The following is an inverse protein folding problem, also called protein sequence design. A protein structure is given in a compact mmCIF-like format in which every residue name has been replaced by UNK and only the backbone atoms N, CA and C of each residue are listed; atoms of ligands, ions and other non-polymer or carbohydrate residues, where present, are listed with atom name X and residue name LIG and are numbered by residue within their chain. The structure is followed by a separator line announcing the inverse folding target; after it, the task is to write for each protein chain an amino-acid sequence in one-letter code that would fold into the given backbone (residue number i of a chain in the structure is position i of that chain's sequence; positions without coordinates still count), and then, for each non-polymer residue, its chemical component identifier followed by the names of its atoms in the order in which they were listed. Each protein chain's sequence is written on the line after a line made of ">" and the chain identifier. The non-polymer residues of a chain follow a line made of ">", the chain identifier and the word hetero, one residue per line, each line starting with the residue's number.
data_IF_348636668026
#
_entry.id   IF_348636668026
#
_cell.length_a   1.000
_cell.length_b   1.000
_cell.length_c   1.000
_cell.angle_alpha   90.00
_cell.angle_beta   90.00
_cell.angle_gamma   90.00
#
_symmetry.space_group_name_H-M   'P 1'
#
loop_
_entity.id
_entity.type
_entity.pdbx_description
1 polymer ?
#
# COMPACT_ATOMS: atom_id res chain seq x y z
N UNK A 1 -11.32 -0.46 9.70
CA UNK A 1 -9.69 -0.28 9.69
C UNK A 1 -8.96 0.24 10.19
N UNK A 2 -9.32 1.85 9.84
CA UNK A 2 -9.46 3.26 10.76
C UNK A 2 -9.36 3.14 12.42
N UNK A 3 -10.86 2.65 12.59
CA UNK A 3 -10.82 2.40 14.35
C UNK A 3 -10.00 1.39 14.99
N UNK A 4 -9.89 0.15 14.18
CA UNK A 4 -8.77 -0.67 15.14
C UNK A 4 -7.61 -0.52 14.85
N UNK A 5 -6.69 0.40 13.77
CA UNK A 5 -5.89 0.73 13.68
C UNK A 5 -5.46 1.60 14.86
N UNK A 6 -6.07 3.26 14.78
CA UNK A 6 -6.19 3.92 15.97
C UNK A 6 -6.04 3.35 17.28
N UNK A 7 -6.71 2.26 17.45
CA UNK A 7 -6.84 1.60 18.46
C UNK A 7 -5.59 0.92 18.91
N UNK A 8 -5.09 0.37 18.43
CA UNK A 8 -3.59 -0.46 18.29
C UNK A 8 -2.86 0.69 18.25
N UNK A 9 -2.76 1.58 17.84
CA UNK A 9 -1.23 2.68 17.89
C UNK A 9 -1.67 3.45 19.54
N UNK A 10 -2.86 3.97 19.94
CA UNK A 10 -3.19 4.91 21.14
C UNK A 10 -3.09 3.56 22.48
N UNK A 11 -3.28 2.38 21.78
CA UNK A 11 -2.85 0.92 23.21
C UNK A 11 -1.80 0.29 22.80
N UNK A 12 -0.70 0.54 22.22
CA UNK A 12 0.93 0.01 21.91
C UNK A 12 1.04 -0.64 23.16
N UNK A 13 1.07 0.08 23.76
CA UNK A 13 2.32 -0.32 25.51
C UNK A 13 1.26 -1.35 25.77
N UNK A 14 0.09 -1.54 25.98
CA UNK A 14 -0.80 -2.52 26.37
C UNK A 14 -0.37 -4.42 25.65
N UNK A 15 -0.03 -3.75 24.57
CA UNK A 15 0.37 -4.91 23.55
C UNK A 15 1.88 -5.02 23.23
N UNK A 16 2.58 -4.57 24.02
CA UNK A 16 4.19 -5.05 24.56
C UNK A 16 4.73 -4.12 23.03
N UNK A 17 3.79 -3.33 22.27
CA UNK A 17 4.82 -2.54 21.52
C UNK A 17 5.21 -1.08 21.84
N UNK A 18 5.94 -0.43 21.51
CA UNK A 18 6.40 0.79 21.40
C UNK A 18 5.94 2.38 21.21
N UNK A 19 4.94 2.61 22.06
CA UNK A 19 4.00 4.10 22.17
C UNK A 19 4.93 4.80 20.78
N UNK A 20 4.19 5.25 19.69
CA UNK A 20 4.85 6.04 18.43
C UNK A 20 5.52 5.21 17.55
N UNK A 21 5.62 4.08 17.54
CA UNK A 21 6.33 3.30 16.87
C UNK A 21 5.66 2.20 16.20
N UNK A 22 4.32 2.15 15.79
CA UNK A 22 3.51 1.37 15.22
C UNK A 22 3.48 1.87 13.93
N UNK A 23 4.09 1.06 13.40
CA UNK A 23 3.62 0.87 11.52
C UNK A 23 2.59 0.00 11.29
N UNK A 24 2.29 0.30 9.77
CA UNK A 24 0.58 0.01 9.13
C UNK A 24 1.31 -1.02 8.15
N UNK A 25 0.45 -1.56 7.50
CA UNK A 25 0.98 -2.11 6.06
C UNK A 25 0.14 -3.48 5.29
N UNK A 26 -0.02 -3.86 4.52
CA UNK A 26 -0.88 -4.71 3.89
C UNK A 26 -0.69 -4.75 2.18
N UNK A 27 -1.03 -6.17 1.77
CA UNK A 27 -1.15 -6.11 0.37
C UNK A 27 -1.95 -6.18 -0.40
N UNK A 28 -2.08 -5.85 -1.86
CA UNK A 28 -3.41 -5.91 -2.60
C UNK A 28 -4.91 -4.80 -1.84
N UNK A 29 -5.94 -5.20 -1.83
CA UNK A 29 -6.19 -4.97 -1.09
C UNK A 29 -6.26 -4.06 0.30
N UNK A 30 -5.25 -4.62 1.29
CA UNK A 30 -4.63 -4.43 2.88
C UNK A 30 -3.93 -3.02 2.50
N UNK A 31 -3.22 -2.91 1.49
CA UNK A 31 -1.73 -2.08 1.14
C UNK A 31 -3.05 -0.74 0.26
N UNK A 32 -4.34 -0.96 -0.40
CA UNK A 32 -5.03 0.35 -0.41
C UNK A 32 -5.78 1.12 1.24
N UNK A 33 -6.35 -0.40 1.99
CA UNK A 33 -7.08 0.22 3.13
C UNK A 33 -5.48 0.68 4.16
N UNK A 34 -4.40 0.31 4.45
CA UNK A 34 -3.42 0.66 4.79
C UNK A 34 -2.67 2.17 4.53
N UNK A 35 -2.97 2.55 2.82
CA UNK A 35 -2.66 3.85 2.60
C UNK A 35 -3.74 4.78 3.04
N UNK A 36 -5.10 4.31 2.67
CA UNK A 36 -6.88 5.56 3.10
C UNK A 36 -6.57 5.44 4.51
N UNK A 37 -5.69 4.23 6.07
CA UNK A 37 -5.90 4.98 7.16
C UNK A 37 -4.66 5.84 7.19
N UNK A 38 -3.15 5.63 6.67
CA UNK A 38 -2.70 6.78 6.98
C UNK A 38 -3.45 8.38 6.46
N UNK A 39 -4.03 8.53 5.09
CA UNK A 39 -4.80 9.12 4.66
C UNK A 39 -5.94 9.89 5.63
N UNK A 40 -6.87 9.40 6.33
CA UNK A 40 -7.47 9.36 7.38
C UNK A 40 -6.90 9.73 8.73
N UNK A 41 -6.03 9.17 9.62
CA UNK A 41 -5.08 9.79 10.26
C UNK A 41 -5.09 10.91 10.31
N UNK A 42 -3.55 11.69 9.30
CA UNK A 42 -3.90 12.99 9.03
C UNK A 42 -5.01 14.12 8.77
N UNK A 43 -5.70 13.50 7.86
CA UNK A 43 -6.79 14.50 7.96
C UNK A 43 -7.73 14.80 9.09
N UNK A 44 -7.83 13.77 10.21
CA UNK A 44 -8.73 13.65 11.46
C UNK A 44 -7.23 14.74 12.36
N UNK A 45 -5.97 14.78 11.71
CA UNK A 45 -5.35 15.82 13.14
C UNK A 45 -4.82 14.66 14.05
N UNK A 46 -4.64 13.09 14.08
CA UNK A 46 -4.19 11.99 14.66
C UNK A 46 -2.80 11.93 15.00
N UNK A 47 -1.98 11.42 15.52
CA UNK A 47 -0.91 11.08 15.31
C UNK A 47 -0.72 10.25 14.21
N UNK A 48 0.52 10.16 13.90
CA UNK A 48 0.94 9.12 12.56
C UNK A 48 1.81 8.04 13.04
N UNK A 49 1.25 7.03 12.14
CA UNK A 49 1.71 5.57 11.91
C UNK A 49 3.49 6.31 11.57
N UNK A 50 4.22 5.37 12.41
CA UNK A 50 5.79 5.31 11.75
C UNK A 50 6.52 5.44 10.90
N UNK A 51 5.30 4.70 9.68
CA UNK A 51 5.99 3.89 8.24
C UNK A 51 4.54 2.96 8.03
N UNK A 52 4.68 3.43 6.04
CA UNK A 52 3.69 2.34 6.02
C UNK A 52 3.75 1.26 4.89
N UNK A 53 3.91 -0.29 4.89
CA UNK A 53 4.38 -0.97 3.58
C UNK A 53 3.16 -1.25 3.25
N UNK A 54 3.70 -0.67 1.74
CA UNK A 54 2.61 -1.08 0.67
C UNK A 54 2.66 -1.92 -0.49
N UNK A 55 2.48 -3.30 -0.31
CA UNK A 55 2.74 -4.51 -1.43
C UNK A 55 1.75 -4.74 -2.36
N UNK A 56 2.16 -3.74 -3.33
CA UNK A 56 1.34 -3.77 -5.03
C UNK A 56 -0.32 -3.70 -4.32
N UNK A 57 -0.09 -2.58 -4.25
CA UNK A 57 -1.59 -1.77 -3.20
C UNK A 57 -2.24 -1.65 -4.37
N UNK A 58 -3.82 -1.44 -4.23
CA UNK A 58 -4.61 -1.10 -4.90
C UNK A 58 -4.74 0.37 -4.72
N UNK A 59 -4.58 1.08 -6.03
CA UNK A 59 -4.72 3.05 -5.11
C UNK A 59 -5.53 3.55 -6.22
N UNK A 60 -5.79 3.08 -7.29
CA UNK A 60 -6.70 3.91 -8.21
C UNK A 60 -7.49 2.98 -9.12
N UNK A 61 -8.47 3.14 -9.50
CA UNK A 61 -9.68 2.34 -10.58
C UNK A 61 -9.31 2.94 -12.27
N UNK A 62 -7.86 3.49 -12.55
CA UNK A 62 -7.98 4.04 -13.47
C UNK A 62 -7.21 2.14 -14.41
N UNK A 63 -7.87 1.80 -14.97
CA UNK A 63 -7.38 0.86 -15.65
C UNK A 63 -6.71 0.72 -17.03
N UNK A 64 -6.74 1.82 -17.52
CA UNK A 64 -5.78 2.67 -18.98
C UNK A 64 -4.21 2.63 -19.00
N UNK A 65 -3.55 1.79 -17.71
CA UNK A 65 -2.52 2.10 -17.70
C UNK A 65 -1.70 0.86 -18.25
N UNK A 66 -0.37 1.11 -18.70
CA UNK A 66 0.32 0.35 -19.60
C UNK A 66 0.63 -1.18 -19.27
N UNK A 67 0.52 -1.38 -17.08
CA UNK A 67 0.94 -2.50 -16.83
C UNK A 67 -0.88 -3.21 -17.49
N UNK A 68 -2.17 -2.63 -17.04
CA UNK A 68 -2.89 -2.70 -17.18
C UNK A 68 -2.81 -3.56 -19.09
N UNK A 69 -2.88 -2.88 -19.90
CA UNK A 69 -2.70 -3.13 -21.02
C UNK A 69 -1.96 -4.37 -21.45
N UNK A 70 -0.96 -4.65 -20.80
CA UNK A 70 0.17 -5.66 -20.70
C UNK A 70 -0.20 -7.41 -19.80
N UNK A 71 -0.76 -6.96 -18.75
CA UNK A 71 -1.35 -7.56 -18.00
C UNK A 71 -2.15 -8.36 -17.43
N UNK A 72 -3.75 -7.56 -18.25
CA UNK A 72 -4.54 -7.71 -17.89
C UNK A 72 -5.35 -9.05 -17.62
N UNK A 73 -4.81 -10.39 -18.16
CA UNK A 73 -4.67 -11.81 -18.78
C UNK A 73 -3.76 -12.90 -18.39
N UNK A 74 -3.78 -13.77 -17.93
CA UNK A 74 -2.97 -15.06 -17.41
C UNK A 74 -1.69 -14.27 -16.77
N UNK A 75 -1.53 -13.46 -15.56
CA UNK A 75 -0.85 -13.22 -14.77
C UNK A 75 -1.05 -13.58 -13.35
N UNK A 76 -2.46 -14.22 -13.30
CA UNK A 76 -2.84 -14.46 -12.12
C UNK A 76 -3.99 -13.61 -11.91
N UNK A 77 -3.69 -12.37 -11.11
CA UNK A 77 -4.91 -11.47 -10.81
C UNK A 77 -5.06 -10.62 -12.36
N UNK A 78 -6.60 -10.51 -13.26
CA UNK A 78 -6.69 -10.23 -13.71
C UNK A 78 -7.85 -8.95 -13.88
N UNK A 79 -7.80 -8.06 -15.47
CA UNK A 79 -8.94 -7.10 -15.08
C UNK A 79 -10.31 -7.48 -14.94
N UNK A 80 -11.10 -8.64 -15.11
CA UNK A 80 -12.09 -8.60 -14.83
C UNK A 80 -12.04 -8.68 -13.25
N UNK A 81 -11.02 -9.88 -12.47
CA UNK A 81 -11.24 -9.72 -10.93
C UNK A 81 -11.54 -8.25 -10.52
N UNK A 82 -10.39 -7.96 -10.80
CA UNK A 82 -10.25 -6.03 -10.74
C UNK A 82 -11.71 -5.46 -10.64
N UNK A 83 -12.50 -5.52 -11.58
CA UNK A 83 -13.50 -4.91 -12.31
C UNK A 83 -14.69 -5.29 -11.29
N UNK A 84 -14.86 -7.09 -10.79
CA UNK A 84 -15.76 -7.25 -9.87
C UNK A 84 -15.37 -7.09 -8.29
N UNK A 85 -14.05 -7.07 -8.13
CA UNK A 85 -13.66 -6.38 -6.28
C UNK A 85 -13.96 -5.37 -6.51
N UNK A 86 -13.74 -4.24 -7.25
CA UNK A 86 -14.47 -2.51 -7.08
C UNK A 86 -15.27 -2.74 -7.25
N UNK A 87 -16.39 -3.15 -7.99
CA UNK A 87 -17.74 -3.15 -8.24
C UNK A 87 -18.70 -3.87 -6.38
N UNK A 88 -17.82 -4.83 -6.16
CA UNK A 88 -17.88 -5.12 -4.35
C UNK A 88 -18.03 -4.19 -3.24
N UNK A 89 -16.72 -3.68 -3.99
CA UNK A 89 -16.50 -2.80 -3.02
C UNK A 89 -16.95 -1.25 -2.38
N UNK A 90 -17.47 -0.79 -3.84
CA UNK A 90 -18.16 0.57 -3.68
C UNK A 90 -19.59 0.43 -3.61
N UNK A 91 -20.10 1.79 -3.02
CA UNK A 91 -21.36 1.74 -2.98
C UNK A 91 -22.09 2.10 -4.38
N UNK A 92 -21.24 3.13 -5.21
CA UNK A 92 -21.54 3.85 -6.74
C UNK A 92 -20.27 4.58 -7.53
N UNK A 93 -20.74 4.95 -8.37
CA UNK A 93 -19.56 5.66 -8.95
C UNK A 93 -18.75 6.84 -8.92
N UNK A 94 -19.20 7.78 -7.75
CA UNK A 94 -18.82 8.86 -7.10
C UNK A 94 -17.41 7.59 -5.96
N UNK A 95 -17.83 6.71 -5.60
CA UNK A 95 -16.44 6.78 -4.94
C UNK A 95 -15.73 6.27 -5.28
N UNK A 96 -15.35 6.27 -6.84
CA UNK A 96 -13.95 5.99 -7.69
C UNK A 96 -13.46 7.03 -7.39
N UNK A 97 -14.37 8.21 -7.22
CA UNK A 97 -13.28 9.73 -7.03
C UNK A 97 -13.05 9.94 -5.66
N UNK A 98 -13.33 8.89 -4.66
CA UNK A 98 -13.15 9.77 -3.01
C UNK A 98 -11.55 8.98 -2.69
N UNK A 99 -10.93 9.41 -2.37
CA UNK A 99 -9.30 9.17 -1.89
C UNK A 99 -9.82 8.06 -0.55
N UNK A 100 -10.81 8.09 -0.06
CA UNK A 100 -10.66 6.90 1.05
C UNK A 100 -10.99 5.59 0.39
N UNK A 101 -11.79 6.18 -0.87
CA UNK A 101 -12.11 4.35 -1.94
C UNK A 101 -10.26 4.35 -2.36
N UNK A 102 -9.96 5.12 -3.16
CA UNK A 102 -8.96 5.49 -4.30
C UNK A 102 -7.77 6.41 -4.38
N UNK A 103 -6.91 5.97 -2.80
CA UNK A 103 -5.57 6.92 -2.41
C UNK A 103 -4.89 8.00 -3.78
N UNK A 104 -5.04 7.65 -4.72
CA UNK A 104 -4.14 8.27 -5.94
C UNK A 104 -5.55 9.64 -6.03
N UNK A 105 -6.44 9.49 -5.39
CA UNK A 105 -7.31 10.50 -5.88
C UNK A 105 -6.92 12.15 -4.75
N UNK A 106 -6.15 11.72 -3.58
CA UNK A 106 -6.27 12.42 -2.56
C UNK A 106 -5.47 13.63 -3.08
N UNK A 107 -5.79 15.10 -2.54
CA UNK A 107 -5.39 16.47 -3.02
C UNK A 107 -3.92 16.75 -2.92
N UNK A 108 -4.32 16.35 -1.41
CA UNK A 108 -2.08 16.11 -1.13
C UNK A 108 -1.89 14.62 -0.18
N UNK A 109 -0.58 14.61 -0.64
CA UNK A 109 0.04 13.27 0.12
C UNK A 109 0.92 14.04 1.25
N UNK A 110 0.88 15.29 1.55
CA UNK A 110 1.83 16.18 2.62
C UNK A 110 1.81 15.91 3.56
N UNK A 111 2.59 15.99 4.65
CA UNK A 111 2.56 14.88 6.21
C UNK A 111 2.52 13.52 6.53
N UNK A 112 2.28 12.77 5.06
CA UNK A 112 2.20 11.03 5.49
C UNK A 112 3.45 10.53 5.78
N UNK A 113 3.24 9.42 6.43
CA UNK A 113 4.35 8.86 7.39
C UNK A 113 5.26 8.19 5.93
N UNK A 114 6.54 7.62 6.55
CA UNK A 114 7.72 7.81 5.56
C UNK A 114 7.08 6.12 5.20
N UNK A 115 7.40 5.88 3.56
CA UNK A 115 6.63 4.35 2.86
C UNK A 115 7.78 3.45 2.17
N UNK A 116 7.42 2.12 2.41
CA UNK A 116 8.13 1.24 1.63
C UNK A 116 6.68 0.93 0.43
N UNK A 117 6.92 0.93 -1.10
CA UNK A 117 5.99 0.61 -1.92
C UNK A 117 6.92 -0.71 -2.58
N UNK A 118 6.14 -2.06 -2.53
CA UNK A 118 6.52 -2.75 -3.91
C UNK A 118 5.33 -3.29 -4.35
N UNK A 119 5.65 -3.53 -6.13
CA UNK A 119 4.90 -3.98 -7.09
C UNK A 119 6.19 -5.17 -7.65
N UNK A 120 5.42 -6.03 -8.63
CA UNK A 120 5.65 -6.74 -9.24
C UNK A 120 5.41 -6.28 -10.94
N UNK A 121 6.87 -7.05 -11.33
CA UNK A 121 7.05 -6.81 -13.22
C UNK A 121 4.92 -6.99 -13.54
N UNK A 122 5.21 -8.57 -13.61
CA UNK A 122 3.62 -8.44 -14.40
C UNK A 122 2.16 -8.60 -13.40
N UNK A 123 2.51 -7.40 -13.35
CA UNK A 123 1.20 -6.96 -11.84
C UNK A 123 0.40 -6.03 -12.72
N UNK A 124 -1.12 -5.89 -13.45
CA UNK A 124 -1.68 -4.59 -13.56
C UNK A 124 -1.67 -3.85 -13.10
N UNK A 125 -1.60 -3.68 -11.95
CA UNK A 125 -1.42 -2.79 -10.40
C UNK A 125 -0.18 -2.18 -10.22
N UNK A 126 0.63 -2.58 -11.11
CA UNK A 126 2.10 -2.34 -11.06
C UNK A 126 2.41 -0.59 -11.09
N UNK A 127 2.09 -0.02 -12.14
CA UNK A 127 2.23 1.46 -12.50
C UNK A 127 1.08 2.17 -11.58
N UNK A 128 -0.10 2.22 -10.91
CA UNK A 128 -0.32 2.60 -9.97
C UNK A 128 0.08 2.60 -8.77
N UNK A 129 0.87 1.63 -8.23
CA UNK A 129 1.73 1.41 -7.33
C UNK A 129 2.86 2.35 -7.66
N UNK A 130 3.87 2.50 -8.54
CA UNK A 130 4.25 3.34 -9.32
C UNK A 130 4.03 5.26 -9.24
N UNK A 131 3.00 5.00 -9.71
CA UNK A 131 2.88 6.34 -9.58
C UNK A 131 2.50 7.03 -8.26
N UNK A 132 1.70 6.07 -7.04
CA UNK A 132 1.43 6.47 -6.27
C UNK A 132 3.11 6.70 -5.34
N UNK A 133 3.81 6.10 -5.64
CA UNK A 133 5.12 6.71 -5.19
C UNK A 133 5.55 7.95 -5.66
N UNK A 134 5.54 7.71 -6.39
CA UNK A 134 6.45 9.37 -7.11
C UNK A 134 5.10 10.19 -6.71
N UNK A 135 4.05 10.44 -6.16
CA UNK A 135 3.31 11.52 -5.66
C UNK A 135 3.78 11.80 -4.43
N UNK A 136 4.21 10.58 -3.56
CA UNK A 136 4.57 10.56 -2.01
C UNK A 136 5.85 11.02 -1.89
N UNK A 137 7.01 10.90 -3.21
CA UNK A 137 7.83 12.01 -3.17
C UNK A 137 7.95 13.37 -3.36
N UNK A 138 6.98 13.74 -4.58
CA UNK A 138 6.61 14.84 -4.38
C UNK A 138 6.43 15.65 -3.60
N UNK A 139 5.43 15.18 -2.72
CA UNK A 139 4.81 15.57 -1.26
C UNK A 139 5.86 15.71 -0.46
N UNK A 140 7.12 15.50 -0.60
CA UNK A 140 8.30 15.28 0.33
C UNK A 140 8.02 14.08 1.32
N UNK A 141 7.22 12.99 1.38
CA UNK A 141 7.26 11.62 1.99
C UNK A 141 8.43 11.23 1.80
N UNK A 142 9.08 10.85 2.63
CA UNK A 142 10.44 9.71 2.06
C UNK A 142 10.09 8.33 1.76
N UNK A 143 9.98 8.12 0.63
CA UNK A 143 9.26 6.66 0.07
C UNK A 143 10.67 5.99 -1.02
N UNK A 144 10.51 4.77 -0.20
CA UNK A 144 11.23 3.73 -1.31
C UNK A 144 10.28 3.02 -1.93
N UNK A 145 10.25 2.69 -3.16
CA UNK A 145 9.62 1.65 -4.24
C UNK A 145 10.87 0.83 -4.72
N UNK A 146 9.98 -0.07 -5.17
CA UNK A 146 10.76 -1.55 -5.48
C UNK A 146 9.70 -2.59 -6.74
N UNK A 147 10.33 -1.90 -7.68
CA UNK A 147 9.55 -3.40 -8.64
C UNK A 147 10.29 -4.58 -8.53
N UNK A 148 9.54 -5.91 -8.26
CA UNK A 148 10.02 -6.91 -8.32
C UNK A 148 10.16 -7.64 -9.17
N UNK A 149 11.66 -7.97 -10.85
CA UNK A 149 11.46 -8.44 -11.90
C UNK A 149 10.89 -10.16 -11.68
N UNK A 150 10.63 -10.48 -12.64
CA UNK A 150 9.75 -11.69 -12.79
C UNK A 150 8.26 -11.93 -11.82
N UNK A 151 7.87 -11.07 -11.47
CA UNK A 151 7.23 -11.42 -10.19
C UNK A 151 5.54 -11.05 -11.10
N UNK A 152 4.76 -11.61 -10.23
CA UNK A 152 3.64 -11.48 -10.29
C UNK A 152 2.62 -11.07 -9.27
N UNK A 153 1.53 -10.93 -9.40
CA UNK A 153 0.77 -10.09 -8.00
C UNK A 153 0.21 -11.33 -7.03
N UNK A 154 0.53 -11.14 -5.66
CA UNK A 154 1.02 -12.26 -4.64
C UNK A 154 1.95 -12.88 -4.45
N UNK A 155 3.07 -12.44 -5.44
CA UNK A 155 4.35 -12.71 -4.95
C UNK A 155 4.68 -12.91 -3.39
N UNK A 156 4.83 -11.75 -3.13
CA UNK A 156 4.75 -11.50 -1.56
C UNK A 156 4.92 -12.74 -0.46
N UNK A 157 3.48 -13.39 -0.58
CA UNK A 157 3.19 -14.48 0.31
C UNK A 157 3.46 -15.73 -0.16
N UNK A 158 4.41 -15.98 -1.20
CA UNK A 158 5.54 -17.30 -1.77
C UNK A 158 6.70 -16.94 -1.51
N UNK A 159 6.59 -17.36 -0.16
CA UNK A 159 7.60 -17.31 0.53
C UNK A 159 9.27 -18.98 0.73
N UNK A 160 7.72 -19.78 0.42
CA UNK A 160 8.15 -21.30 0.25
C UNK A 160 8.57 -21.62 -1.29
N UNK A 161 8.26 -20.34 -2.34
CA UNK A 161 8.63 -21.44 -3.60
C UNK A 161 9.67 -19.99 -4.13
N UNK A 162 9.19 -19.01 -3.82
CA UNK A 162 9.90 -17.81 -4.82
C UNK A 162 10.79 -16.80 -3.70
N UNK A 163 12.68 -16.99 -4.27
CA UNK A 163 13.38 -16.16 -3.85
C UNK A 163 13.11 -14.93 -3.85
N UNK A 164 12.68 -14.57 -4.59
CA UNK A 164 12.57 -13.05 -4.92
C UNK A 164 11.25 -12.47 -3.39
N UNK A 165 10.43 -13.29 -3.40
CA UNK A 165 9.43 -13.44 -2.56
C UNK A 165 10.17 -13.08 -0.77
N UNK A 166 11.37 -14.21 -0.56
CA UNK A 166 12.21 -14.21 0.76
C UNK A 166 12.86 -12.79 0.31
N UNK A 167 13.91 -12.22 -0.76
CA UNK A 167 14.08 -10.97 -0.78
C UNK A 167 13.16 -9.68 -0.78
N UNK A 168 12.32 -9.65 -0.61
CA UNK A 168 11.14 -8.45 -0.31
C UNK A 168 10.45 -8.66 1.07
N UNK A 169 10.21 -9.49 1.36
CA UNK A 169 10.03 -9.80 3.18
C UNK A 169 10.97 -9.70 3.70
N UNK A 170 12.01 -9.70 3.97
CA UNK A 170 13.63 -9.25 3.99
C UNK A 170 13.94 -8.00 4.26
N UNK A 171 13.93 -7.37 2.94
CA UNK A 171 13.88 -5.69 2.90
C UNK A 171 12.89 -5.26 3.28
N UNK A 172 11.42 -6.02 3.57
CA UNK A 172 10.83 -5.44 4.63
C UNK A 172 10.64 -5.03 5.81
N UNK A 173 11.56 -6.19 6.38
CA UNK A 173 11.74 -6.49 7.29
C UNK A 173 13.44 -5.51 8.38
N UNK A 174 13.86 -5.46 7.05
CA UNK A 174 15.19 -4.82 7.56
C UNK A 174 14.88 -3.20 7.69
N UNK A 175 13.56 -2.62 6.66
CA UNK A 175 13.38 -1.27 7.13
C UNK A 175 11.76 -0.62 7.88
N UNK A 176 11.48 -2.17 8.56
CA UNK A 176 10.69 -2.01 9.94
C UNK A 176 11.79 -2.11 10.93
N UNK A 177 13.13 -2.24 11.07
CA UNK A 177 13.91 -2.65 12.07
C UNK A 177 14.62 -0.97 12.55
N UNK A 178 15.09 -0.75 10.92
CA UNK A 178 15.75 0.50 10.74
C UNK A 178 14.33 1.89 11.10
N UNK A 179 13.06 1.81 10.82
CA UNK A 179 12.37 2.90 11.21
C UNK A 179 12.09 2.79 13.18
N UNK A 180 12.16 1.52 13.62
CA UNK A 180 12.13 1.13 14.86
C UNK A 180 13.47 1.62 15.94
N UNK A 181 13.96 2.08 15.12
CA UNK A 181 15.89 2.64 16.13
C UNK A 181 15.63 3.72 15.56
N UNK A 182 14.97 4.30 14.59
CA UNK A 182 15.20 5.83 14.88
C UNK A 182 14.32 6.75 16.16
N UNK A 183 15.43 7.75 16.74
CA UNK A 183 15.11 8.16 17.84
C UNK A 183 14.23 9.27 17.82
#
# INVERSE_FOLDING_TARGET
>A
CYTAASWIRDNAALLNGIPNKVSIGGSSAGGNLAAVVCLMTRDQGDPNFSFQLLVYPVISSDTHTESYRLYSTGYGIEKADMDWFVNQYLNDEQDLLDPYAMPINAASLDGLCPALIITAEYDPLRDEGEAYANRLRNAYVPTDYVCYPGMIHGFFSMTDILTQSRVAVNKSAEKLISISKES
#
